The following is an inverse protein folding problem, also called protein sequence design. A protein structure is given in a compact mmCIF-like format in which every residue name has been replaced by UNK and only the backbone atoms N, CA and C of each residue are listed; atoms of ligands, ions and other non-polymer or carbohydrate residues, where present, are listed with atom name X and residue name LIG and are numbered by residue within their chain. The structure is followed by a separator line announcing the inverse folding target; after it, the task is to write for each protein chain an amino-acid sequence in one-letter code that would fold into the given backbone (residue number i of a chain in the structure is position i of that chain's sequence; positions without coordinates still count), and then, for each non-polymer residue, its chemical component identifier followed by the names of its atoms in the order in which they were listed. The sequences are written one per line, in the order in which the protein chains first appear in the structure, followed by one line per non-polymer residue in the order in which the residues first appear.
data_IF_522939692623
#
_entry.id   IF_522939692623
#
_cell.length_a   1.000
_cell.length_b   1.000
_cell.length_c   1.000
_cell.angle_alpha   90.00
_cell.angle_beta   90.00
_cell.angle_gamma   90.00
#
_symmetry.space_group_name_H-M   'P 1'
#
loop_
_entity.id
_entity.type
_entity.pdbx_description
1 polymer ?
#
# COMPACT_ATOMS: atom_id res chain seq x y z
N UNK A 1 3.32 -0.83 6.01
CA UNK A 1 3.83 -0.62 4.70
C UNK A 1 2.78 0.63 3.50
N UNK A 2 3.11 1.16 2.55
CA UNK A 2 2.09 2.65 2.87
C UNK A 2 2.11 3.08 1.41
N UNK A 3 0.87 3.09 0.85
CA UNK A 3 0.58 3.05 -0.64
C UNK A 3 -0.02 3.90 -1.24
N UNK A 4 0.22 4.38 -2.18
CA UNK A 4 -0.34 5.92 -2.55
C UNK A 4 0.49 5.99 -4.27
N UNK A 5 -0.42 7.26 -4.59
CA UNK A 5 -0.15 7.34 -6.30
C UNK A 5 0.73 8.75 -6.19
N UNK A 6 0.53 9.52 -5.58
CA UNK A 6 1.61 10.55 -4.79
C UNK A 6 2.61 10.34 -4.66
N UNK A 7 3.98 10.90 -5.75
CA UNK A 7 4.95 10.68 -5.44
C UNK A 7 5.71 11.67 -4.11
N UNK A 8 4.94 12.47 -4.22
CA UNK A 8 4.94 13.30 -2.75
C UNK A 8 4.63 12.67 -1.62
N UNK A 9 3.66 11.89 -1.17
CA UNK A 9 3.09 11.07 -0.28
C UNK A 9 3.91 10.53 0.28
N UNK A 10 4.50 9.40 -0.57
CA UNK A 10 5.06 8.25 -0.77
C UNK A 10 7.09 8.81 -0.15
N UNK A 11 7.42 9.74 -0.88
CA UNK A 11 8.47 10.88 -0.11
C UNK A 11 8.54 11.19 1.21
N UNK A 12 7.51 11.71 1.79
CA UNK A 12 7.09 11.87 3.63
C UNK A 12 6.87 10.75 3.89
N UNK A 13 6.13 9.61 3.74
CA UNK A 13 6.21 8.33 4.21
C UNK A 13 7.55 7.20 4.18
N UNK A 14 8.34 7.81 3.46
CA UNK A 14 9.47 7.43 2.98
C UNK A 14 10.50 7.77 4.87
N UNK A 15 9.94 8.94 4.66
CA UNK A 15 11.05 9.88 5.68
C UNK A 15 10.70 9.85 7.26
N UNK A 16 8.99 9.30 7.41
CA UNK A 16 8.52 8.82 8.24
C UNK A 16 9.05 7.40 8.80
N UNK A 17 10.27 6.65 8.09
CA UNK A 17 10.32 5.06 8.03
C UNK A 17 9.37 3.99 7.55
N UNK A 18 8.39 4.46 6.96
CA UNK A 18 7.46 2.72 6.34
C UNK A 18 8.20 3.01 5.10
N UNK A 19 7.68 1.19 5.29
CA UNK A 19 8.17 0.89 3.55
C UNK A 19 6.91 1.05 2.64
N UNK A 20 7.46 1.69 1.64
CA UNK A 20 6.38 2.55 0.59
C UNK A 20 6.25 2.13 -0.90
N UNK A 21 4.84 2.42 -1.20
CA UNK A 21 4.84 1.55 -2.46
C UNK A 21 3.59 2.43 -3.37
N UNK A 22 4.55 2.78 -4.48
CA UNK A 22 3.97 3.75 -5.54
C UNK A 22 3.14 2.84 -6.62
N UNK A 23 1.81 3.38 -6.69
CA UNK A 23 0.79 2.95 -6.90
C UNK A 23 0.46 3.38 -8.48
N UNK A 24 0.12 2.94 -9.91
CA UNK A 24 -0.03 3.19 -10.65
C UNK A 24 1.18 3.55 -11.95
N UNK A 25 2.43 3.01 -11.12
CA UNK A 25 3.34 2.83 -11.91
C UNK A 25 4.46 1.42 -12.13
N UNK A 26 4.53 1.04 -13.22
CA UNK A 26 5.62 -0.14 -13.25
C UNK A 26 7.01 0.61 -13.03
N UNK A 27 7.54 1.61 -13.13
CA UNK A 27 8.64 2.47 -12.84
C UNK A 27 9.20 2.65 -11.55
N UNK A 28 10.28 1.81 -11.16
CA UNK A 28 10.55 2.54 -9.69
C UNK A 28 11.31 3.53 -9.56
N UNK A 29 10.80 4.77 -9.25
CA UNK A 29 11.66 5.88 -9.13
C UNK A 29 12.52 5.67 -8.15
N UNK A 30 13.42 6.72 -7.56
CA UNK A 30 14.44 7.09 -6.83
C UNK A 30 13.47 6.69 -5.44
N UNK A 31 14.17 6.21 -4.13
CA UNK A 31 13.22 6.62 -3.01
C UNK A 31 11.61 6.14 -3.19
N UNK A 32 11.46 5.27 -3.96
CA UNK A 32 10.97 4.06 -3.39
C UNK A 32 10.77 3.12 -3.52
N UNK A 33 10.26 2.05 -2.33
CA UNK A 33 10.64 0.49 -2.03
C UNK A 33 9.99 -0.04 -3.13
N UNK A 34 9.19 -0.44 -3.77
CA UNK A 34 7.80 -0.82 -4.83
C UNK A 34 6.94 -0.13 -5.37
N UNK A 35 6.99 -0.21 -7.14
CA UNK A 35 6.12 0.44 -7.72
C UNK A 35 5.42 -0.78 -8.04
N UNK A 36 4.03 -0.40 -8.34
CA UNK A 36 2.56 -1.20 -8.45
C UNK A 36 1.79 -0.48 -9.68
N UNK A 37 1.92 -1.38 -10.93
CA UNK A 37 1.19 -0.78 -11.77
C UNK A 37 -0.63 -0.35 -11.67
N UNK A 38 -1.00 -1.54 -11.19
CA UNK A 38 -2.35 -1.55 -10.34
C UNK A 38 -2.91 -1.80 -9.01
N UNK A 39 -3.50 -1.62 -8.27
CA UNK A 39 -3.69 -2.03 -7.28
C UNK A 39 -4.30 -3.37 -7.12
N UNK A 40 -5.00 -4.14 -8.25
CA UNK A 40 -5.19 -5.35 -8.67
C UNK A 40 -4.08 -6.24 -8.47
N UNK A 41 -2.92 -6.02 -8.74
CA UNK A 41 -1.70 -6.93 -8.55
C UNK A 41 -0.76 -6.69 -7.54
N UNK A 42 -1.49 -6.41 -5.98
CA UNK A 42 -0.95 -6.45 -5.18
C UNK A 42 -0.49 -7.56 -4.96
N UNK A 43 -1.48 -8.80 -5.21
CA UNK A 43 -1.45 -9.98 -5.22
C UNK A 43 -0.27 -10.72 -5.49
N UNK A 44 -0.35 -10.66 -6.22
CA UNK A 44 0.90 -11.29 -7.67
C UNK A 44 2.45 -10.35 -7.17
N UNK A 45 2.76 -8.99 -7.20
CA UNK A 45 3.53 -8.24 -6.61
C UNK A 45 3.62 -8.24 -5.98
N UNK A 46 3.36 -8.73 -4.57
CA UNK A 46 3.46 -8.61 -2.82
C UNK A 46 2.98 -9.83 -2.35
N UNK A 47 3.19 -11.03 -2.88
CA UNK A 47 2.57 -12.31 -2.37
C UNK A 47 2.39 -12.55 -0.88
N UNK A 48 3.29 -11.82 -0.05
CA UNK A 48 3.62 -12.15 0.80
C UNK A 48 2.57 -11.41 2.16
N UNK A 49 2.10 -10.35 1.40
CA UNK A 49 1.21 -9.61 2.32
C UNK A 49 -0.11 -10.54 2.72
N UNK A 50 -0.69 -11.53 1.55
CA UNK A 50 -1.56 -12.46 1.62
C UNK A 50 -1.49 -13.43 2.48
N UNK A 51 -0.21 -14.11 2.47
CA UNK A 51 0.31 -15.12 3.13
C UNK A 51 0.67 -14.99 4.75
N UNK A 52 0.71 -13.47 4.93
CA UNK A 52 0.39 -13.13 6.57
C UNK A 52 -0.73 -13.44 7.48
N UNK A 53 -2.09 -13.37 6.16
CA UNK A 53 -3.40 -13.23 6.97
C UNK A 53 -3.65 -14.38 7.20
N UNK A 54 -3.18 -15.74 6.66
CA UNK A 54 -3.52 -16.96 7.18
C UNK A 54 -2.55 -17.38 8.42
N UNK A 55 -1.94 -16.52 9.46
CA UNK A 55 -1.71 -16.87 10.38
C UNK A 55 -1.97 -16.06 11.41
N UNK A 56 -3.00 -15.51 11.12
CA UNK A 56 -4.16 -14.31 11.95
C UNK A 56 -5.66 -14.47 11.60
N UNK A 57 -6.28 -15.55 12.05
CA UNK A 57 -7.68 -15.80 12.12
C UNK A 57 -8.43 -14.23 13.11
N UNK A 58 -8.02 -13.46 12.75
CA UNK A 58 -8.83 -12.33 13.44
C UNK A 58 -8.27 -11.33 12.96
N UNK A 59 -8.28 -10.65 11.92
CA UNK A 59 -8.38 -9.51 11.56
C UNK A 59 -10.09 -8.93 11.37
N UNK A 60 -10.09 -8.01 12.51
CA UNK A 60 -11.60 -7.41 12.45
C UNK A 60 -11.13 -6.24 11.47
N UNK A 61 -12.55 -6.71 10.94
CA UNK A 61 -13.21 -5.84 9.44
C UNK A 61 -13.08 -5.02 9.87
N UNK A 62 -12.61 -3.82 9.87
CA UNK A 62 -12.88 -2.21 10.77
C UNK A 62 -12.91 -2.02 9.24
N UNK A 63 -14.29 -1.97 8.84
CA UNK A 63 -14.32 -0.83 7.81
C UNK A 63 -14.89 0.21 8.23
N UNK A 64 -13.96 1.60 7.98
CA UNK A 64 -14.31 2.80 9.04
C UNK A 64 -14.94 3.55 7.69
N UNK A 65 -16.42 3.83 7.83
CA UNK A 65 -17.30 3.90 6.78
C UNK A 65 -17.44 5.76 7.53
N UNK A 66 -16.84 6.35 6.61
CA UNK A 66 -17.11 8.35 7.03
C UNK A 66 -18.10 8.60 6.13
N UNK A 67 -19.20 9.02 6.82
CA UNK A 67 -20.33 9.74 6.58
C UNK A 67 -19.61 11.18 5.80
N UNK A 68 -20.40 10.86 4.85
CA UNK A 68 -20.72 12.26 3.52
C UNK A 68 -22.18 13.43 4.17
N UNK A 69 -21.92 14.53 4.64
CA UNK A 69 -22.91 15.37 4.64
C UNK A 69 -23.08 16.19 3.56
N UNK A 70 -24.05 16.01 3.21
CA UNK A 70 -24.34 16.82 1.40
C UNK A 70 -24.91 18.01 1.83
#
# INVERSE_FOLDING_TARGET
MFFDDSIRNIQTAKLTGLTTVLVGSTQRKNAVDYALGSIHNIKEALPELWELVNKSKDVQKIAIETPVEA
#
